data_IF_271749749663
#
_entry.id   IF_271749749663
#
_cell.length_a   1.000
_cell.length_b   1.000
_cell.length_c   1.000
_cell.angle_alpha   90.00
_cell.angle_beta   90.00
_cell.angle_gamma   90.00
#
_symmetry.space_group_name_H-M   'P 1'
#
loop_
_entity.id
_entity.type
_entity.pdbx_description
1 polymer ?
#
# COMPACT_ATOMS: atom_id res chain seq x y z
N UNK A 1 15.07 9.89 30.08
CA UNK A 1 15.36 10.81 29.15
C UNK A 1 16.74 10.70 28.60
N UNK A 2 16.66 10.63 26.87
CA UNK A 2 17.99 10.42 26.99
C UNK A 2 18.83 11.28 26.72
N UNK A 3 20.56 11.25 26.83
CA UNK A 3 21.36 12.18 27.12
C UNK A 3 21.81 12.86 25.64
N UNK A 4 22.33 14.04 25.35
CA UNK A 4 22.91 14.45 24.22
C UNK A 4 24.06 13.74 23.85
N UNK A 5 24.32 13.98 22.41
CA UNK A 5 25.10 12.79 21.76
C UNK A 5 26.64 14.41 22.50
N UNK A 6 26.64 15.26 22.97
CA UNK A 6 27.58 16.16 23.38
C UNK A 6 28.27 15.58 24.97
N UNK A 7 27.24 15.31 25.63
CA UNK A 7 27.30 14.79 26.70
C UNK A 7 27.44 13.20 27.00
N UNK A 8 27.72 12.68 26.20
CA UNK A 8 27.92 11.57 25.74
C UNK A 8 29.22 11.16 25.53
N UNK A 9 29.93 12.17 24.53
CA UNK A 9 31.15 11.77 23.90
C UNK A 9 31.95 12.63 25.19
N UNK A 10 31.31 13.78 26.04
CA UNK A 10 32.74 13.96 27.57
C UNK A 10 32.48 12.97 28.28
N UNK A 11 31.33 12.28 28.13
CA UNK A 11 31.27 11.10 29.53
C UNK A 11 32.21 9.89 29.08
N UNK A 12 32.67 9.83 28.04
CA UNK A 12 34.10 8.63 27.19
C UNK A 12 35.12 9.71 27.39
N UNK A 13 35.46 10.96 26.72
CA UNK A 13 36.44 11.69 27.00
C UNK A 13 37.19 11.52 28.22
N UNK A 14 36.37 12.06 29.06
CA UNK A 14 36.65 11.52 30.83
C UNK A 14 37.15 10.47 31.28
N UNK A 15 36.38 9.48 30.62
CA UNK A 15 36.85 7.88 30.85
C UNK A 15 37.89 7.26 30.38
N UNK A 16 38.52 7.56 29.03
CA UNK A 16 39.03 7.11 28.35
C UNK A 16 40.34 8.07 28.72
N UNK A 17 40.72 9.64 28.26
CA UNK A 17 41.56 10.07 28.60
C UNK A 17 42.52 10.32 30.01
N UNK A 18 41.33 11.24 30.14
CA UNK A 18 41.85 11.07 32.03
C UNK A 18 41.49 9.69 33.18
N UNK A 19 40.73 8.50 33.00
CA UNK A 19 40.79 7.79 33.67
C UNK A 19 39.94 7.85 34.50
N UNK A 20 38.87 9.04 35.06
CA UNK A 20 38.01 8.74 36.35
C UNK A 20 37.26 8.04 36.13
N UNK A 21 36.75 7.67 37.28
CA UNK A 21 36.14 7.14 38.28
C UNK A 21 34.67 7.54 37.92
N UNK A 22 33.45 6.31 37.55
CA UNK A 22 31.68 6.75 37.17
C UNK A 22 31.52 7.84 37.94
N UNK A 23 31.73 7.84 39.37
CA UNK A 23 31.36 8.74 40.06
C UNK A 23 31.80 10.54 40.31
N UNK A 24 33.26 10.34 39.94
CA UNK A 24 33.38 11.57 39.47
C UNK A 24 32.95 12.06 38.51
N UNK A 25 32.58 11.52 37.15
CA UNK A 25 32.40 11.50 36.17
C UNK A 25 30.59 12.43 36.02
N UNK A 26 29.91 11.46 37.00
CA UNK A 26 28.68 11.80 37.53
C UNK A 26 28.74 13.33 38.07
N UNK A 27 29.90 13.76 39.03
CA UNK A 27 29.63 14.83 39.82
C UNK A 27 29.87 15.75 38.50
N UNK A 28 31.08 15.83 37.92
CA UNK A 28 31.48 16.94 36.91
C UNK A 28 30.05 17.14 35.84
N UNK A 29 29.72 16.22 35.11
CA UNK A 29 28.62 16.16 34.33
C UNK A 29 27.06 16.70 34.98
N UNK A 30 26.93 16.56 35.96
CA UNK A 30 25.49 16.55 36.96
C UNK A 30 24.79 15.73 36.50
N UNK A 31 25.08 14.31 36.11
CA UNK A 31 24.66 13.11 35.33
C UNK A 31 24.48 11.71 36.49
N UNK A 32 23.19 11.12 36.38
CA UNK A 32 23.02 10.30 37.25
C UNK A 32 23.97 9.28 36.93
N UNK A 33 24.49 8.65 38.10
CA UNK A 33 25.83 7.71 37.97
C UNK A 33 25.58 6.82 36.76
N UNK A 34 24.41 6.02 36.62
CA UNK A 34 23.47 5.12 36.13
C UNK A 34 23.33 5.44 34.53
N UNK A 35 23.32 6.32 34.47
CA UNK A 35 23.33 6.52 32.74
C UNK A 35 24.97 6.48 32.60
N UNK A 36 25.90 7.01 33.22
CA UNK A 36 27.33 7.23 32.79
C UNK A 36 27.93 5.51 33.01
N UNK A 37 27.58 4.71 34.00
CA UNK A 37 27.77 3.60 33.68
C UNK A 37 27.07 3.07 32.65
N UNK A 38 26.22 2.91 32.03
CA UNK A 38 25.20 2.39 31.15
C UNK A 38 25.99 3.21 29.82
N UNK A 39 26.33 4.27 29.51
CA UNK A 39 26.77 4.71 28.36
C UNK A 39 28.45 4.13 27.59
N UNK A 40 29.09 3.83 29.24
CA UNK A 40 30.47 3.68 28.96
C UNK A 40 30.68 1.79 28.52
N UNK A 41 29.62 1.02 29.47
CA UNK A 41 29.42 -0.05 29.45
C UNK A 41 28.91 -0.21 27.45
N UNK A 42 28.13 0.42 26.79
CA UNK A 42 27.51 0.43 25.79
C UNK A 42 28.55 0.46 25.02
N UNK A 43 29.54 1.61 25.07
CA UNK A 43 30.56 2.16 24.19
C UNK A 43 31.60 0.65 24.19
N UNK A 44 32.04 0.04 25.28
CA UNK A 44 32.97 -0.94 25.63
C UNK A 44 32.16 -1.83 24.79
N UNK A 45 30.86 -2.79 24.63
CA UNK A 45 29.95 -3.44 24.01
C UNK A 45 30.61 -3.27 22.45
N UNK A 46 29.97 -2.12 22.31
CA UNK A 46 30.26 -1.98 20.62
C UNK A 46 31.05 -1.08 20.07
N UNK A 47 31.85 -0.45 20.42
CA UNK A 47 32.36 0.90 19.94
C UNK A 47 31.56 2.03 19.81
N UNK A 48 29.89 1.90 19.95
CA UNK A 48 29.14 3.17 19.10
C UNK A 48 28.84 3.75 20.70
N UNK A 49 28.38 5.14 20.55
CA UNK A 49 27.97 6.26 21.05
C UNK A 49 26.37 6.37 21.07
N UNK A 50 26.17 5.70 19.68
CA UNK A 50 24.38 5.59 19.22
C UNK A 50 23.83 5.10 20.33
N UNK A 51 22.79 4.87 20.48
CA UNK A 51 21.43 4.34 21.14
C UNK A 51 21.77 2.79 20.27
N UNK A 52 21.23 1.59 20.89
CA UNK A 52 21.01 0.34 19.76
C UNK A 52 19.53 0.82 19.31
N UNK A 53 19.53 0.62 18.37
CA UNK A 53 18.38 0.31 17.66
C UNK A 53 17.62 -0.51 17.38
N UNK A 54 16.66 -0.60 18.24
CA UNK A 54 15.61 -1.37 18.40
C UNK A 54 14.83 -2.08 17.95
N UNK A 55 14.64 -3.19 17.68
CA UNK A 55 13.71 -4.24 17.43
C UNK A 55 11.93 -3.70 17.35
N UNK A 56 11.57 -3.33 16.70
CA UNK A 56 9.91 -2.96 16.83
C UNK A 56 9.30 -4.05 16.55
N UNK A 57 7.94 -4.33 17.28
CA UNK A 57 7.30 -5.12 17.11
C UNK A 57 6.86 -6.00 15.44
N UNK A 58 6.86 -7.04 15.44
CA UNK A 58 6.71 -7.94 14.39
C UNK A 58 5.70 -7.20 14.00
N UNK A 59 5.53 -7.81 12.54
CA UNK A 59 4.54 -7.42 11.83
C UNK A 59 3.49 -8.37 11.82
N UNK A 60 2.39 -7.66 11.40
CA UNK A 60 1.06 -8.88 11.98
C UNK A 60 0.49 -10.18 10.97
N UNK A 61 1.12 -9.31 9.66
CA UNK A 61 1.30 -9.96 7.85
C UNK A 61 2.80 -9.71 8.10
N UNK A 62 3.11 -11.53 7.54
CA UNK A 62 4.72 -12.24 7.11
C UNK A 62 4.81 -11.36 6.14
N UNK A 63 6.30 -11.24 5.35
CA UNK A 63 6.15 -10.28 3.93
C UNK A 63 5.71 -11.92 3.16
N UNK A 64 5.93 -12.86 3.40
CA UNK A 64 5.62 -14.09 2.50
C UNK A 64 4.28 -14.01 2.38
N UNK A 65 3.31 -13.51 2.68
CA UNK A 65 1.81 -13.42 2.55
C UNK A 65 1.57 -11.96 1.70
N UNK A 66 1.97 -10.95 2.37
CA UNK A 66 2.17 -9.80 1.94
C UNK A 66 2.38 -9.41 0.20
N UNK A 67 3.34 -10.49 0.10
CA UNK A 67 3.74 -11.10 -2.03
C UNK A 67 3.12 -11.79 -2.23
N UNK A 68 2.18 -12.66 -1.56
CA UNK A 68 1.16 -13.63 -2.23
C UNK A 68 -0.28 -12.60 -2.43
N UNK A 69 -0.15 -11.99 -1.31
CA UNK A 69 -1.48 -11.25 -1.23
C UNK A 69 -1.75 -9.87 -2.80
N UNK A 70 -0.42 -9.50 -2.97
CA UNK A 70 -0.09 -8.50 -3.88
C UNK A 70 0.15 -9.63 -5.08
N UNK A 71 0.44 -10.42 -5.57
CA UNK A 71 0.37 -11.49 -6.42
C UNK A 71 -0.89 -11.35 -7.18
N UNK A 72 -2.03 -12.12 -6.35
CA UNK A 72 -2.82 -12.31 -6.75
C UNK A 72 -4.47 -11.37 -6.91
N UNK A 73 -4.15 -10.21 -6.19
CA UNK A 73 -4.38 -8.61 -6.28
C UNK A 73 -4.26 -8.69 -8.04
N UNK A 74 -2.85 -8.39 -7.94
CA UNK A 74 -2.15 -8.03 -9.37
C UNK A 74 -2.60 -8.87 -10.71
N UNK A 75 -2.76 -10.16 -10.62
CA UNK A 75 -3.24 -11.01 -11.75
C UNK A 75 -4.52 -10.92 -11.59
N UNK A 76 -5.11 -10.14 -10.65
CA UNK A 76 -7.29 -10.25 -11.11
C UNK A 76 -7.81 -11.58 -10.35
N UNK A 77 -7.10 -12.20 -9.99
CA UNK A 77 -7.79 -13.03 -9.41
C UNK A 77 -8.91 -12.96 -8.10
N UNK A 78 -8.19 -11.21 -7.54
CA UNK A 78 -8.79 -10.55 -6.70
C UNK A 78 -9.39 -9.63 -7.02
N UNK A 79 -11.01 -9.21 -6.83
CA UNK A 79 -11.34 -8.16 -8.01
C UNK A 79 -11.60 -7.13 -7.05
N UNK A 80 -11.56 -7.31 -5.87
CA UNK A 80 -11.46 -5.84 -4.89
C UNK A 80 -10.95 -5.91 -4.11
N UNK A 81 -11.13 -4.93 -3.22
CA UNK A 81 -9.90 -5.38 -1.77
C UNK A 81 -10.56 -5.95 -0.58
N UNK A 82 -12.55 -5.93 -0.69
CA UNK A 82 -13.04 -6.54 0.35
C UNK A 82 -13.05 -8.27 0.26
N UNK A 83 -12.70 -8.99 -1.16
CA UNK A 83 -12.65 -10.19 -1.50
C UNK A 83 -11.59 -10.33 -0.94
N UNK A 84 -10.40 -9.54 -1.30
CA UNK A 84 -8.93 -10.19 -0.57
C UNK A 84 -8.88 -9.95 0.54
N UNK A 85 -9.37 -9.15 1.61
CA UNK A 85 -9.55 -9.42 3.02
C UNK A 85 -10.40 -10.64 3.18
N UNK A 86 -11.83 -10.93 2.49
CA UNK A 86 -12.33 -12.21 2.68
C UNK A 86 -11.10 -13.17 2.54
N UNK A 87 -10.59 -13.53 1.65
CA UNK A 87 -9.43 -14.12 0.83
C UNK A 87 -8.73 -14.86 2.10
N UNK A 88 -7.95 -13.36 2.59
CA UNK A 88 -6.70 -14.07 3.09
C UNK A 88 -7.46 -14.10 4.56
N UNK A 89 -8.36 -13.68 5.05
CA UNK A 89 -8.74 -14.32 6.84
C UNK A 89 -8.91 -15.75 6.16
N UNK A 90 -9.70 -15.99 5.41
CA UNK A 90 -10.22 -17.46 5.20
C UNK A 90 -8.94 -18.84 4.81
N UNK A 91 -7.86 -17.86 4.85
CA UNK A 91 -6.76 -18.92 4.17
C UNK A 91 -5.88 -19.00 5.48
N UNK A 92 -5.57 -17.91 6.09
CA UNK A 92 -4.48 -17.79 7.31
C UNK A 92 -5.09 -18.10 8.37
N UNK A 93 -7.15 -18.25 8.48
CA UNK A 93 -7.49 -18.05 9.96
C UNK A 93 -7.04 -17.27 10.83
N UNK A 94 -6.51 -15.79 10.66
CA UNK A 94 -6.36 -14.73 11.17
C UNK A 94 -7.46 -14.09 11.38
N UNK A 95 -7.71 -13.14 12.78
CA UNK A 95 -9.07 -12.12 13.02
C UNK A 95 -8.91 -10.69 11.81
N UNK A 96 -9.93 -10.63 11.52
CA UNK A 96 -10.38 -9.94 10.13
C UNK A 96 -9.78 -8.62 10.74
N UNK A 97 -8.97 -7.55 10.21
CA UNK A 97 -8.73 -6.96 10.28
C UNK A 97 -8.37 -5.66 8.83
N UNK A 98 -9.12 -5.86 7.86
CA UNK A 98 -9.36 -5.05 6.74
C UNK A 98 -8.60 -3.92 6.43
N UNK A 99 -8.32 -2.93 7.37
CA UNK A 99 -7.51 -1.56 6.87
C UNK A 99 -6.37 -2.19 7.13
N UNK A 100 -5.72 -3.88 7.16
CA UNK A 100 -4.32 -4.18 7.42
C UNK A 100 -3.80 -4.79 5.93
N UNK A 101 -5.01 -5.17 5.20
CA UNK A 101 -4.93 -5.49 4.25
C UNK A 101 -4.56 -4.41 3.13
N UNK A 102 -5.78 -3.01 3.46
CA UNK A 102 -5.23 -2.13 2.87
C UNK A 102 -4.05 -1.33 2.57
N UNK A 103 -3.27 -1.44 4.13
CA UNK A 103 -2.40 -0.67 3.95
C UNK A 103 -1.02 -1.52 3.81
N UNK A 104 -1.14 -3.39 3.61
CA UNK A 104 -0.27 -3.79 2.27
C UNK A 104 -0.41 -3.50 0.93
N UNK A 105 -1.30 -3.07 0.72
CA UNK A 105 -1.78 -2.87 -0.65
C UNK A 105 -1.03 -1.19 -1.02
N UNK A 106 -1.79 -0.67 -0.30
CA UNK A 106 -1.01 0.65 -0.55
C UNK A 106 0.76 1.46 -0.02
N UNK A 107 1.34 0.27 0.70
CA UNK A 107 2.78 0.29 0.80
C UNK A 107 3.52 -0.39 -0.39
N UNK A 108 2.90 -1.61 -1.15
CA UNK A 108 3.38 -1.92 -2.45
C UNK A 108 2.79 -0.75 -3.36
N UNK A 109 2.22 0.56 -3.72
CA UNK A 109 1.78 1.39 -4.51
C UNK A 109 0.96 0.97 -5.18
N UNK A 110 -0.22 0.15 -4.44
CA UNK A 110 -1.20 -1.03 -5.75
C UNK A 110 -2.78 -0.11 -4.50
N UNK A 111 -2.90 1.47 -5.04
CA UNK A 111 -3.69 2.22 -4.97
C UNK A 111 -4.65 2.00 -5.85
N UNK A 112 -4.64 1.33 -6.69
CA UNK A 112 -5.79 1.86 -7.55
C UNK A 112 -6.31 0.51 -8.40
N UNK A 113 -7.02 -0.43 -8.77
CA UNK A 113 -6.52 -1.76 -10.02
C UNK A 113 -6.50 -1.06 -11.31
N UNK A 114 -5.23 -1.31 -12.26
CA UNK A 114 -5.25 -1.17 -13.36
C UNK A 114 -6.44 -1.07 -14.24
N UNK A 115 -6.57 -0.18 -14.93
CA UNK A 115 -8.40 -0.43 -15.68
C UNK A 115 -7.89 -1.81 -16.57
N UNK A 116 -8.56 -3.00 -16.49
CA UNK A 116 -8.59 -4.00 -17.49
C UNK A 116 -8.87 -3.40 -18.92
N UNK A 117 -8.05 -2.48 -19.73
CA UNK A 117 -8.52 -2.50 -20.97
C UNK A 117 -8.58 -3.58 -21.57
N UNK A 118 -10.63 -3.29 -21.20
CA UNK A 118 -11.20 -4.53 -22.29
C UNK A 118 -10.49 -4.85 -23.56
N UNK A 119 -10.36 -6.22 -23.93
CA UNK A 119 -9.75 -6.08 -25.56
C UNK A 119 -10.59 -5.61 -26.18
N UNK A 120 -9.97 -5.06 -27.45
CA UNK A 120 -10.49 -4.55 -28.45
C UNK A 120 -11.57 -4.96 -29.32
N UNK A 121 -12.48 -4.99 -29.01
CA UNK A 121 -14.05 -5.98 -29.53
C UNK A 121 -13.64 -5.66 -30.83
N UNK A 122 -13.69 -6.62 -31.90
CA UNK A 122 -13.68 -7.19 -33.00
C UNK A 122 -14.62 -6.44 -33.58
N UNK A 123 -14.22 -5.43 -35.05
CA UNK A 123 -15.34 -4.53 -35.68
C UNK A 123 -17.14 -4.80 -35.35
N UNK A 124 -17.40 -5.79 -36.02
CA UNK A 124 -18.48 -6.64 -36.10
C UNK A 124 -19.48 -6.46 -34.15
N UNK A 125 -18.56 -6.96 -33.35
CA UNK A 125 -19.24 -6.99 -32.29
C UNK A 125 -18.98 -5.41 -31.50
N UNK A 126 -18.55 -4.30 -31.68
CA UNK A 126 -18.37 -2.84 -31.51
C UNK A 126 -19.46 -2.38 -32.45
N UNK A 127 -19.64 -2.65 -33.21
CA UNK A 127 -20.78 -1.93 -33.72
C UNK A 127 -22.34 -2.56 -33.68
N UNK A 128 -22.64 -3.54 -33.02
CA UNK A 128 -23.35 -4.92 -32.35
C UNK A 128 -23.86 -3.70 -31.07
N UNK A 129 -22.91 -3.26 -30.55
CA UNK A 129 -23.13 -2.91 -29.10
C UNK A 129 -23.02 -1.23 -29.37
N UNK A 130 -22.89 -0.48 -29.99
CA UNK A 130 -23.35 0.98 -30.78
C UNK A 130 -24.17 1.43 -31.13
N UNK A 131 -24.75 0.43 -31.73
CA UNK A 131 -26.47 0.12 -32.49
C UNK A 131 -27.36 0.31 -31.05
N UNK A 132 -26.68 -1.16 -29.89
CA UNK A 132 -28.15 -1.12 -28.93
C UNK A 132 -27.63 0.36 -28.05
N UNK A 133 -26.90 1.16 -28.07
CA UNK A 133 -26.90 2.33 -27.50
C UNK A 133 -27.29 3.54 -28.26
N UNK A 134 -27.59 3.33 -29.53
CA UNK A 134 -28.39 4.45 -30.66
C UNK A 134 -30.08 4.16 -30.50
N UNK A 135 -30.35 3.13 -30.36
CA UNK A 135 -31.53 2.72 -30.48
C UNK A 135 -32.62 3.43 -28.83
N UNK A 136 -31.30 3.59 -27.75
CA UNK A 136 -32.05 4.29 -26.68
C UNK A 136 -32.61 5.85 -26.64
N UNK A 137 -31.65 6.34 -27.90
CA UNK A 137 -32.07 7.47 -27.77
C UNK A 137 -33.52 8.41 -28.85
N UNK A 138 -33.95 7.09 -29.71
CA UNK A 138 -35.17 7.68 -30.72
C UNK A 138 -36.59 7.36 -29.91
N UNK A 139 -36.45 6.90 -28.50
CA UNK A 139 -37.47 7.01 -28.22
C UNK A 139 -38.24 8.43 -26.95
N UNK A 140 -39.31 8.84 -27.90
CA UNK A 140 -39.49 10.05 -27.09
C UNK A 140 -40.54 9.90 -25.80
N UNK A 141 -40.17 10.94 -24.64
CA UNK A 141 -41.12 10.60 -23.95
C UNK A 141 -42.75 11.32 -24.19
N UNK A 142 -43.88 10.27 -24.24
CA UNK A 142 -45.49 11.64 -24.23
C UNK A 142 -45.79 10.62 -23.59
N UNK A 143 -46.65 11.10 -22.49
CA UNK A 143 -47.70 10.76 -21.72
C UNK A 143 -47.73 9.02 -20.92
N UNK A 144 -46.63 9.05 -20.55
CA UNK A 144 -46.16 7.52 -19.60
C UNK A 144 -46.37 6.44 -20.00
N UNK A 145 -45.93 6.57 -21.80
CA UNK A 145 -45.75 4.87 -22.35
C UNK A 145 -44.74 5.28 -23.25
N UNK A 146 -43.55 4.04 -23.34
CA UNK A 146 -42.54 4.26 -24.36
C UNK A 146 -43.50 3.60 -25.82
N UNK A 147 -43.39 4.76 -26.78
CA UNK A 147 -43.95 4.25 -27.76
C UNK A 147 -42.91 3.98 -29.32
N UNK A 148 -42.06 2.93 -29.13
CA UNK A 148 -41.36 2.21 -30.14
C UNK A 148 -41.84 2.88 -31.44
N UNK A 149 -41.59 4.03 -31.81
CA UNK A 149 -41.66 4.01 -33.87
C UNK A 149 -40.64 3.63 -34.37
N UNK A 150 -40.71 2.66 -34.52
CA UNK A 150 -39.78 2.32 -35.82
C UNK A 150 -40.04 3.04 -37.26
N UNK A 151 -39.11 4.27 -37.16
CA UNK A 151 -38.94 4.80 -38.16
C UNK A 151 -37.72 4.10 -38.90
N UNK A 152 -38.26 3.32 -40.40
CA UNK A 152 -37.62 2.93 -41.28
C UNK A 152 -36.92 3.58 -42.08
N UNK A 153 -36.06 4.49 -41.57
CA UNK A 153 -35.01 5.30 -42.82
C UNK A 153 -34.68 4.30 -43.54
N UNK A 154 -35.53 4.17 -44.79
CA UNK A 154 -35.23 3.69 -46.20
C UNK A 154 -33.22 4.57 -46.59
N UNK A 155 -32.41 3.27 -46.04
CA UNK A 155 -31.09 3.70 -47.14
C UNK A 155 -31.39 3.47 -48.48
N UNK A 156 -32.14 4.27 -49.46
CA UNK A 156 -31.33 4.78 -50.68
C UNK A 156 -29.93 5.24 -51.08
N UNK A 157 -29.06 4.20 -51.49
CA UNK A 157 -28.52 4.20 -52.60
C UNK A 157 -26.98 3.84 -52.21
N UNK A 158 -26.64 3.17 -53.65
CA UNK A 158 -25.34 3.04 -54.25
C UNK A 158 -24.72 1.96 -53.83
N UNK A 159 -24.35 0.39 -54.50
CA UNK A 159 -23.31 -0.05 -54.59
C UNK A 159 -23.33 -0.40 -56.02
N UNK A 160 -22.87 0.54 -57.15
CA UNK A 160 -22.39 0.42 -58.27
C UNK A 160 -22.12 -1.44 -58.50
N UNK A 161 -22.60 -1.59 -59.44
CA UNK A 161 -22.21 -2.99 -60.42
C UNK A 161 -20.31 -3.08 -60.43
N UNK A 162 -20.17 -4.36 -61.09
CA UNK A 162 -18.54 -4.89 -61.64
C UNK A 162 -17.95 -5.39 -60.44
N UNK A 163 -18.08 -6.71 -60.57
CA UNK A 163 -17.81 -7.85 -61.61
C UNK A 163 -18.49 -9.23 -61.20
#
# INVERSE_FOLDING_TARGET
MRLSDELRYSILSYKIRDHYSNRKIAKKLGVHKTKVAKTIQRYEQTGSINDHQRFGREKKIHERDERLLCFKFLNGELKNVKLTVVWYYSTTGHTRLDWLVRNVLHRNNIVYKKKFMKPRLYEVKRRKRYSFGFDIKTGMWTNGKIICLWMKLGFNNLINTII
#
